data_IF_681820752798
#
_entry.id   IF_681820752798
#
_cell.length_a   1.000
_cell.length_b   1.000
_cell.length_c   1.000
_cell.angle_alpha   90.00
_cell.angle_beta   90.00
_cell.angle_gamma   90.00
#
_symmetry.space_group_name_H-M   'P 1'
#
loop_
_entity.id
_entity.type
_entity.pdbx_description
1 polymer ?
#
# COMPACT_ATOMS: atom_id res chain seq x y z
N UNK A 1 -27.17 -7.97 5.50
CA UNK A 1 -27.17 -9.54 4.78
C UNK A 1 -26.39 -8.97 3.95
N UNK A 2 -27.18 -8.80 3.05
CA UNK A 2 -26.85 -8.83 1.02
C UNK A 2 -25.74 -8.18 0.87
N UNK A 3 -25.02 -7.25 1.64
CA UNK A 3 -23.99 -6.05 1.25
C UNK A 3 -22.36 -6.48 2.14
N UNK A 4 -22.79 -7.98 3.41
CA UNK A 4 -22.02 -7.94 4.65
C UNK A 4 -21.46 -9.45 4.71
N UNK A 5 -22.00 -10.17 3.72
CA UNK A 5 -22.25 -11.64 3.75
C UNK A 5 -21.64 -11.92 1.90
N UNK A 6 -21.10 -13.28 1.74
CA UNK A 6 -20.14 -13.32 0.39
C UNK A 6 -21.13 -14.32 -0.17
N UNK A 7 -21.79 -14.16 -1.15
CA UNK A 7 -22.67 -14.86 -1.43
C UNK A 7 -22.41 -16.37 -2.13
N UNK A 8 -20.68 -16.15 -2.50
CA UNK A 8 -20.46 -17.51 -2.94
C UNK A 8 -20.12 -18.61 -1.82
N UNK A 9 -19.37 -17.68 -0.54
CA UNK A 9 -18.44 -18.50 0.54
C UNK A 9 -19.36 -18.69 1.34
N UNK A 10 -20.72 -18.22 1.52
CA UNK A 10 -21.27 -17.50 2.86
C UNK A 10 -21.17 -16.97 4.22
N UNK A 11 -19.73 -16.40 3.49
CA UNK A 11 -18.56 -15.90 4.63
C UNK A 11 -19.05 -14.54 5.10
N UNK A 12 -18.90 -13.81 5.97
CA UNK A 12 -18.47 -12.65 5.96
C UNK A 12 -17.52 -12.03 5.06
N UNK A 13 -18.07 -10.72 4.90
CA UNK A 13 -16.97 -10.30 3.91
C UNK A 13 -16.36 -8.77 4.50
N UNK A 14 -16.81 -8.80 6.20
CA UNK A 14 -15.92 -8.03 6.99
C UNK A 14 -15.46 -8.15 7.86
N UNK A 15 -14.68 -7.43 8.21
CA UNK A 15 -13.34 -7.60 10.07
C UNK A 15 -14.11 -7.73 10.91
N UNK A 16 -15.33 -7.02 11.00
CA UNK A 16 -16.12 -6.98 12.19
C UNK A 16 -16.93 -5.46 12.01
N UNK A 17 -17.74 -5.45 12.83
CA UNK A 17 -19.16 -4.15 12.78
C UNK A 17 -19.39 -3.69 13.97
N UNK A 18 -19.54 -2.52 13.88
CA UNK A 18 -19.51 -1.16 14.89
C UNK A 18 -21.28 -1.10 14.93
N UNK A 19 -21.99 -0.95 15.83
CA UNK A 19 -23.20 -1.04 15.57
C UNK A 19 -23.00 0.73 16.60
N UNK A 20 -23.51 1.92 15.97
CA UNK A 20 -24.14 2.96 16.13
C UNK A 20 -25.31 3.99 16.00
N UNK A 21 -25.59 4.31 17.17
CA UNK A 21 -26.93 4.89 17.10
C UNK A 21 -27.33 5.74 18.34
N UNK A 22 -27.98 6.36 18.52
CA UNK A 22 -28.73 7.21 19.95
C UNK A 22 -29.58 6.96 20.65
N UNK A 23 -29.84 5.82 20.38
CA UNK A 23 -30.88 4.98 20.87
C UNK A 23 -30.99 3.26 21.05
N UNK A 24 -31.56 2.77 22.32
CA UNK A 24 -31.47 1.66 22.51
C UNK A 24 -31.60 0.15 21.53
N UNK A 25 -32.19 0.84 20.02
CA UNK A 25 -32.32 0.26 18.61
C UNK A 25 -31.45 -0.82 18.60
N UNK A 26 -29.54 -0.16 18.69
CA UNK A 26 -28.65 -0.35 18.33
C UNK A 26 -28.30 -1.81 19.04
N UNK A 27 -28.40 -1.86 20.62
CA UNK A 27 -28.80 -3.19 20.94
C UNK A 27 -30.24 -4.21 21.25
N UNK A 28 -31.06 -3.56 20.90
CA UNK A 28 -31.96 -4.33 20.34
C UNK A 28 -31.25 -5.21 19.66
N UNK A 29 -30.94 -4.67 18.39
CA UNK A 29 -30.69 -5.05 17.07
C UNK A 29 -29.39 -6.41 17.14
N UNK A 30 -28.40 -5.70 18.19
CA UNK A 30 -27.22 -6.86 18.87
C UNK A 30 -27.59 -7.92 19.31
N UNK A 31 -29.08 -8.05 19.55
CA UNK A 31 -29.77 -9.07 20.50
C UNK A 31 -30.47 -9.84 19.68
N UNK A 32 -31.11 -9.02 18.89
CA UNK A 32 -32.30 -9.80 18.14
C UNK A 32 -31.94 -11.44 17.31
N UNK A 33 -33.02 -12.04 17.10
CA UNK A 33 -32.97 -13.31 16.48
C UNK A 33 -33.14 -13.04 14.93
N UNK A 34 -33.75 -11.83 14.83
CA UNK A 34 -33.73 -10.80 13.09
C UNK A 34 -32.08 -11.35 12.31
N UNK A 35 -31.13 -10.92 13.42
CA UNK A 35 -29.82 -10.48 13.11
C UNK A 35 -28.98 -11.78 12.70
N UNK A 36 -28.58 -11.25 11.29
CA UNK A 36 -27.92 -12.32 10.76
C UNK A 36 -26.47 -13.22 12.14
N UNK A 37 -26.99 -14.68 12.44
CA UNK A 37 -25.96 -14.94 13.29
C UNK A 37 -24.30 -14.76 12.91
N UNK A 38 -23.96 -15.06 11.42
CA UNK A 38 -22.77 -14.97 10.95
C UNK A 38 -21.93 -13.73 11.21
N UNK A 39 -23.35 -12.75 11.13
CA UNK A 39 -22.43 -11.22 11.90
C UNK A 39 -22.62 -10.78 12.66
N UNK A 40 -23.52 -11.07 13.89
CA UNK A 40 -23.60 -11.30 14.88
C UNK A 40 -22.26 -11.35 15.68
N UNK A 41 -21.82 -12.36 15.46
CA UNK A 41 -20.40 -13.16 16.18
C UNK A 41 -18.82 -11.76 15.58
N UNK A 42 -19.60 -11.27 14.89
CA UNK A 42 -18.32 -10.01 14.02
C UNK A 42 -18.79 -8.66 14.66
N UNK A 43 -19.86 -8.30 15.75
CA UNK A 43 -20.03 -7.22 16.58
C UNK A 43 -18.70 -7.02 17.53
N UNK A 44 -17.65 -6.17 17.09
CA UNK A 44 -16.69 -5.45 17.83
C UNK A 44 -17.28 -4.72 18.88
N UNK A 45 -18.34 -3.71 18.41
CA UNK A 45 -18.54 -2.80 19.34
C UNK A 45 -19.60 -2.10 19.26
N UNK A 46 -20.77 -2.08 20.59
CA UNK A 46 -21.92 -0.67 20.39
C UNK A 46 -21.93 0.26 20.64
N UNK A 47 -22.23 1.60 19.85
CA UNK A 47 -21.45 2.81 20.81
C UNK A 47 -22.83 3.45 20.45
N UNK A 48 -22.83 4.34 21.62
CA UNK A 48 -23.50 5.37 21.74
C UNK A 48 -23.42 6.70 21.30
N UNK A 49 -24.22 7.25 19.82
CA UNK A 49 -23.57 8.59 19.62
C UNK A 49 -25.06 9.81 19.43
N UNK A 50 -24.72 11.16 19.73
CA UNK A 50 -25.28 11.60 20.11
C UNK A 50 -26.15 12.91 18.63
N UNK A 51 -25.23 12.42 17.59
CA UNK A 51 -25.57 13.19 16.50
C UNK A 51 -26.45 11.90 15.27
N UNK A 52 -26.89 12.55 14.14
CA UNK A 52 -27.24 11.56 12.71
C UNK A 52 -26.13 12.18 11.76
N UNK A 53 -25.66 11.13 10.66
CA UNK A 53 -25.24 11.86 9.32
C UNK A 53 -23.60 11.50 10.08
N UNK A 54 -22.89 12.40 9.17
CA UNK A 54 -21.22 12.70 9.06
C UNK A 54 -20.73 12.79 10.54
N UNK A 55 -21.60 13.45 11.05
CA UNK A 55 -21.13 13.99 12.65
C UNK A 55 -21.18 13.06 13.58
N UNK A 56 -22.60 12.22 13.60
CA UNK A 56 -22.57 10.99 14.29
C UNK A 56 -21.45 9.47 14.19
N UNK A 57 -21.32 9.66 12.22
CA UNK A 57 -20.29 8.60 12.25
C UNK A 57 -18.62 8.92 12.37
N UNK A 58 -18.28 10.16 12.18
CA UNK A 58 -17.01 10.49 12.76
C UNK A 58 -17.11 10.27 14.61
N UNK A 59 -18.15 10.68 15.30
CA UNK A 59 -18.08 9.96 16.63
C UNK A 59 -18.28 9.06 16.82
N UNK A 60 -19.08 8.20 15.74
CA UNK A 60 -18.53 6.29 16.10
C UNK A 60 -17.30 5.59 15.89
N UNK A 61 -16.49 6.19 14.97
CA UNK A 61 -15.38 5.86 14.73
C UNK A 61 -14.34 6.28 15.91
N UNK A 62 -14.49 7.90 16.49
CA UNK A 62 -13.70 8.56 17.47
C UNK A 62 -13.73 7.16 18.80
N UNK A 63 -14.68 6.61 19.06
CA UNK A 63 -15.68 6.24 20.18
C UNK A 63 -14.96 4.49 20.19
N UNK A 64 -14.70 4.27 18.97
CA UNK A 64 -14.27 2.96 18.48
C UNK A 64 -12.65 3.27 18.47
N UNK A 65 -12.08 4.02 18.43
CA UNK A 65 -10.43 4.03 18.09
C UNK A 65 -9.67 2.93 18.60
N UNK A 66 -10.30 2.47 20.04
CA UNK A 66 -9.15 1.25 19.87
C UNK A 66 -9.47 0.11 19.30
N UNK A 67 -10.71 -0.56 18.95
CA UNK A 67 -11.26 -1.49 18.55
C UNK A 67 -10.93 -1.86 17.18
N UNK A 68 -10.67 -0.56 16.46
CA UNK A 68 -10.08 -0.27 14.91
C UNK A 68 -8.85 -0.46 15.09
N UNK A 69 -8.14 0.21 16.00
CA UNK A 69 -6.36 0.40 15.93
C UNK A 69 -6.46 -1.48 16.35
N UNK A 70 -6.89 -1.98 17.29
CA UNK A 70 -6.57 -3.72 17.68
C UNK A 70 -6.95 -4.00 15.94
N UNK A 71 -8.03 -4.30 15.54
CA UNK A 71 -7.94 -4.50 14.36
C UNK A 71 -7.62 -4.58 13.15
N UNK A 72 -7.21 -3.68 13.10
CA UNK A 72 -5.39 -2.43 11.67
C UNK A 72 -4.39 -3.50 12.37
N UNK A 73 -3.77 -3.66 13.81
CA UNK A 73 -2.76 -4.01 13.88
C UNK A 73 -2.54 -5.93 13.67
N UNK A 74 -4.13 -6.27 14.37
CA UNK A 74 -4.34 -7.37 13.34
C UNK A 74 -3.98 -7.99 12.11
N UNK A 75 -4.04 -7.04 11.51
CA UNK A 75 -4.55 -7.74 9.86
C UNK A 75 -3.03 -7.43 9.60
N UNK A 76 -2.34 -6.04 9.70
CA UNK A 76 -1.08 -5.72 9.49
C UNK A 76 -0.33 -7.15 9.78
N UNK A 77 -0.11 -7.20 10.55
CA UNK A 77 0.72 -8.33 11.30
C UNK A 77 0.07 -9.40 10.13
N UNK A 78 -0.80 -10.16 9.97
CA UNK A 78 -0.77 -11.04 8.96
C UNK A 78 -0.19 -10.44 7.63
N UNK A 79 -0.65 -10.23 7.81
CA UNK A 79 -0.18 -9.37 5.86
C UNK A 79 1.48 -9.33 6.09
N UNK A 80 1.87 -8.76 6.92
CA UNK A 80 3.49 -8.54 7.21
C UNK A 80 4.03 -10.06 7.07
N UNK A 81 3.80 -10.87 7.71
CA UNK A 81 3.63 -12.21 8.51
C UNK A 81 3.86 -13.29 7.12
N UNK A 82 3.12 -13.21 6.29
CA UNK A 82 2.70 -13.48 4.78
C UNK A 82 3.87 -13.42 3.89
N UNK A 83 4.32 -11.89 3.65
CA UNK A 83 4.87 -11.43 3.45
C UNK A 83 6.42 -11.92 3.64
N UNK A 84 6.54 -12.54 4.69
CA UNK A 84 7.95 -12.69 5.16
C UNK A 84 7.94 -14.36 5.08
N UNK A 85 6.72 -15.14 4.72
CA UNK A 85 6.18 -16.63 5.05
C UNK A 85 6.97 -16.46 3.32
N UNK A 86 6.59 -15.79 2.50
CA UNK A 86 7.03 -15.75 0.55
C UNK A 86 8.41 -15.73 0.90
N UNK A 87 9.01 -14.99 1.38
CA UNK A 87 10.40 -14.57 1.41
C UNK A 87 11.48 -15.60 1.89
N UNK A 88 10.72 -16.10 3.45
CA UNK A 88 11.41 -17.48 4.15
C UNK A 88 11.56 -18.96 3.24
N UNK A 89 10.60 -18.64 2.45
CA UNK A 89 10.30 -19.94 1.59
C UNK A 89 10.82 -19.50 0.53
N UNK A 90 11.66 -18.94 -0.38
CA UNK A 90 12.10 -18.22 -1.50
C UNK A 90 11.43 -18.39 -2.88
N UNK A 91 10.10 -18.13 -2.51
CA UNK A 91 8.98 -18.52 -3.64
C UNK A 91 9.50 -17.72 -5.11
N UNK A 92 10.16 -16.88 -5.28
CA UNK A 92 9.78 -15.78 -5.77
C UNK A 92 8.83 -14.32 -6.00
N UNK A 93 7.89 -14.73 -5.06
CA UNK A 93 7.07 -13.97 -4.95
C UNK A 93 6.49 -12.59 -4.20
N UNK A 94 7.69 -12.25 -4.06
CA UNK A 94 7.64 -11.06 -3.47
C UNK A 94 8.99 -10.42 -4.15
N UNK A 95 8.56 -8.76 -4.37
CA UNK A 95 9.61 -7.69 -4.27
C UNK A 95 9.87 -7.14 -3.02
N UNK A 96 10.88 -6.06 -3.03
CA UNK A 96 11.00 -4.96 -1.83
C UNK A 96 12.25 -4.42 -2.88
N UNK A 97 11.96 -2.96 -1.99
CA UNK A 97 12.65 -1.71 -2.16
C UNK A 97 11.83 -1.06 -3.69
N UNK A 98 11.95 0.16 -4.13
CA UNK A 98 11.29 0.93 -4.89
C UNK A 98 11.46 0.50 -6.48
N UNK A 99 12.48 0.26 -6.83
CA UNK A 99 12.79 0.47 -8.45
C UNK A 99 12.20 -1.00 -8.49
N UNK A 100 12.20 -2.21 -7.77
CA UNK A 100 11.66 -3.57 -7.92
C UNK A 100 10.48 -3.91 -7.95
N UNK A 101 10.15 -3.06 -6.56
CA UNK A 101 8.22 -2.78 -6.33
C UNK A 101 8.02 -1.56 -8.07
N UNK A 102 8.16 -0.74 -8.38
CA UNK A 102 8.03 -0.22 -9.40
C UNK A 102 7.87 -1.06 -10.93
N UNK A 103 8.72 -1.97 -10.81
CA UNK A 103 8.80 -2.49 -12.43
C UNK A 103 7.89 -3.74 -12.38
N UNK A 104 7.52 -4.23 -11.23
CA UNK A 104 7.19 -5.42 -10.48
C UNK A 104 5.23 -4.60 -10.98
N UNK A 105 5.13 -3.46 -10.56
CA UNK A 105 3.80 -2.99 -11.10
C UNK A 105 3.21 -2.74 -12.41
N UNK A 106 4.46 -2.08 -13.34
CA UNK A 106 4.24 -1.79 -14.62
C UNK A 106 4.01 -3.34 -15.37
N UNK A 107 4.66 -4.15 -15.15
CA UNK A 107 4.09 -5.72 -15.41
C UNK A 107 2.92 -6.40 -14.70
N UNK A 108 2.41 -5.87 -14.02
CA UNK A 108 1.07 -6.27 -13.15
C UNK A 108 1.29 -7.41 -12.21
N UNK A 109 2.07 -7.29 -12.10
CA UNK A 109 2.41 -8.75 -11.00
C UNK A 109 2.24 -8.79 -9.65
N UNK A 110 2.02 -7.20 -9.18
CA UNK A 110 2.00 -7.57 -7.90
C UNK A 110 0.64 -7.48 -7.76
N UNK A 111 0.26 -8.02 -6.59
CA UNK A 111 -1.13 -8.18 -6.12
C UNK A 111 -1.51 -7.58 -5.12
N UNK A 112 -0.59 -7.38 -4.04
CA UNK A 112 -0.66 -6.50 -3.37
C UNK A 112 0.57 -5.27 -2.67
N UNK A 113 0.34 -4.55 -2.81
CA UNK A 113 1.27 -3.04 -2.65
C UNK A 113 1.58 -3.05 -1.77
N UNK A 114 2.36 -3.13 -0.57
CA UNK A 114 2.71 -2.64 1.39
C UNK A 114 3.49 -1.73 1.26
N UNK A 115 2.97 -0.70 2.25
CA UNK A 115 3.85 0.88 2.07
C UNK A 115 3.93 0.59 3.20
N UNK A 116 4.98 1.59 3.96
CA UNK A 116 5.28 2.14 5.18
C UNK A 116 4.27 3.37 5.42
N UNK A 117 3.24 3.85 6.40
CA UNK A 117 2.74 4.70 6.37
C UNK A 117 3.37 5.89 6.12
N UNK A 118 4.79 5.88 6.79
CA UNK A 118 5.76 7.07 6.74
C UNK A 118 7.02 7.17 5.87
N UNK A 119 6.30 6.19 4.90
CA UNK A 119 7.75 6.12 4.03
C UNK A 119 7.80 8.04 2.98
N UNK A 120 9.32 7.93 3.27
CA UNK A 120 9.49 9.50 3.14
C UNK A 120 10.83 9.80 1.82
N UNK A 121 9.95 9.57 0.39
CA UNK A 121 10.29 9.25 -0.96
C UNK A 121 9.36 10.12 -1.73
N UNK A 122 9.86 10.98 -1.98
CA UNK A 122 8.97 11.96 -3.28
C UNK A 122 9.45 11.31 -5.24
N UNK A 123 8.54 11.51 -5.22
CA UNK A 123 8.56 10.82 -6.95
C UNK A 123 9.05 12.22 -7.75
N UNK A 124 9.93 12.53 -8.41
CA UNK A 124 9.88 13.63 -9.02
C UNK A 124 9.87 13.08 -10.95
N UNK A 125 9.32 14.07 -11.51
CA UNK A 125 9.21 14.16 -13.27
C UNK A 125 10.05 15.49 -13.76
N UNK A 126 11.27 14.99 -14.10
CA UNK A 126 12.42 15.98 -14.29
C UNK A 126 12.27 15.74 -15.94
N UNK A 127 12.62 16.73 -16.43
CA UNK A 127 12.79 17.12 -17.49
C UNK A 127 14.47 17.76 -17.93
N UNK A 128 15.03 17.36 -18.87
CA UNK A 128 16.73 17.45 -19.13
C UNK A 128 16.28 18.64 -20.04
N UNK A 129 17.38 19.79 -19.43
CA UNK A 129 16.82 21.16 -20.49
C UNK A 129 17.77 21.32 -22.32
N UNK A 130 18.36 20.28 -22.51
CA UNK A 130 18.69 19.86 -23.52
C UNK A 130 18.37 19.37 -24.60
N UNK A 131 17.86 17.69 -24.13
CA UNK A 131 16.99 16.77 -24.99
C UNK A 131 15.87 16.60 -24.88
N UNK A 132 15.08 17.74 -23.69
CA UNK A 132 13.80 17.42 -23.36
C UNK A 132 13.02 16.20 -23.00
N UNK A 133 14.06 15.40 -22.50
CA UNK A 133 13.74 13.76 -22.46
C UNK A 133 13.14 13.84 -20.52
N UNK A 134 12.13 13.31 -20.71
CA UNK A 134 11.79 12.96 -19.34
C UNK A 134 12.44 12.10 -18.51
N UNK A 135 12.27 12.48 -17.42
CA UNK A 135 13.36 11.38 -16.44
C UNK A 135 12.53 11.46 -14.84
N UNK A 136 12.27 10.39 -14.33
CA UNK A 136 11.79 10.00 -13.36
C UNK A 136 12.81 9.59 -12.14
N UNK A 137 12.74 10.08 -11.39
CA UNK A 137 13.33 10.00 -10.05
C UNK A 137 12.66 9.89 -8.85
N UNK A 138 13.10 8.84 -7.86
CA UNK A 138 12.16 8.81 -6.57
C UNK A 138 13.71 9.35 -5.33
N UNK A 139 13.63 10.18 -4.80
CA UNK A 139 14.46 10.52 -4.00
C UNK A 139 13.96 10.84 -2.17
N UNK A 140 14.63 10.82 -1.71
CA UNK A 140 14.53 10.58 -0.15
C UNK A 140 14.87 12.43 -0.26
N UNK A 141 14.53 12.43 1.43
CA UNK A 141 14.83 14.03 1.76
C UNK A 141 16.79 14.55 1.59
N UNK A 142 17.42 13.59 2.08
CA UNK A 142 18.69 13.34 2.12
C UNK A 142 19.64 13.58 0.68
N UNK A 143 18.53 13.13 -0.34
CA UNK A 143 19.13 12.51 -1.83
C UNK A 143 18.57 13.62 -2.48
N UNK A 144 17.11 15.06 -1.95
CA UNK A 144 16.88 16.08 -2.50
C UNK A 144 17.98 17.58 -2.64
N UNK A 145 18.21 17.20 -1.12
CA UNK A 145 19.93 17.99 -0.71
C UNK A 145 20.70 18.08 -1.65
N UNK A 146 21.46 16.71 -2.35
CA UNK A 146 22.35 16.48 -3.38
C UNK A 146 21.87 17.33 -4.62
N UNK A 147 22.45 18.20 -5.41
CA UNK A 147 22.16 18.97 -6.05
C UNK A 147 22.45 18.23 -7.73
N UNK A 148 23.78 17.34 -7.40
CA UNK A 148 23.55 16.18 -8.37
C UNK A 148 22.31 15.42 -8.87
N UNK A 149 21.84 14.83 -7.89
CA UNK A 149 20.72 14.36 -8.51
C UNK A 149 19.70 14.89 -9.31
N UNK A 150 19.93 16.50 -9.64
CA UNK A 150 18.97 17.30 -10.39
C UNK A 150 20.25 17.44 -11.82
N UNK A 151 20.79 16.78 -11.87
CA UNK A 151 21.67 16.52 -13.28
C UNK A 151 21.93 15.19 -14.18
N UNK A 152 21.41 15.10 -15.01
CA UNK A 152 22.01 14.28 -16.20
C UNK A 152 23.52 13.93 -15.92
N UNK A 153 23.40 12.26 -15.56
CA UNK A 153 24.81 11.69 -15.14
C UNK A 153 25.81 11.46 -16.87
N UNK A 154 24.98 11.67 -17.84
CA UNK A 154 26.44 11.54 -18.66
C UNK A 154 26.81 13.05 -19.70
N UNK A 155 25.17 14.02 -19.60
CA UNK A 155 25.98 14.97 -19.77
C UNK A 155 26.26 16.00 -19.05
N UNK A 156 25.56 15.94 -17.80
CA UNK A 156 26.20 17.46 -16.69
C UNK A 156 24.53 17.95 -17.04
N UNK A 157 23.73 18.35 -18.16
CA UNK A 157 22.92 19.03 -18.03
C UNK A 157 21.58 19.17 -16.98
N UNK A 158 21.78 20.21 -16.29
CA UNK A 158 20.42 20.79 -15.53
C UNK A 158 18.92 20.11 -16.06
N UNK A 159 18.53 19.15 -15.37
CA UNK A 159 17.56 18.48 -15.08
C UNK A 159 16.33 19.38 -14.14
N UNK A 160 15.08 20.06 -15.07
CA UNK A 160 14.27 20.93 -14.78
C UNK A 160 12.88 19.85 -14.04
N UNK A 161 12.81 20.63 -12.52
CA UNK A 161 11.33 19.79 -12.62
C UNK A 161 10.20 20.45 -12.45
N UNK A 162 9.75 19.56 -13.30
CA UNK A 162 8.14 19.45 -13.62
C UNK A 162 7.08 19.11 -12.78
N UNK A 163 7.29 17.97 -12.21
CA UNK A 163 6.25 17.84 -10.94
C UNK A 163 7.19 17.00 -10.05
N UNK A 164 6.81 17.02 -8.59
CA UNK A 164 6.43 16.57 -7.57
C UNK A 164 5.48 16.36 -6.49
N UNK A 165 5.98 14.88 -6.05
CA UNK A 165 4.44 14.11 -5.56
C UNK A 165 5.41 13.56 -4.57
N UNK A 166 4.63 13.50 -3.66
CA UNK A 166 4.78 12.00 -2.09
C UNK A 166 4.68 10.58 -2.74
N UNK A 167 5.76 9.93 -2.92
CA UNK A 167 5.39 8.43 -3.20
C UNK A 167 4.48 7.79 -2.83
N UNK A 168 3.90 8.24 -1.95
CA UNK A 168 2.74 7.67 -0.84
C UNK A 168 1.33 8.16 -1.49
N UNK A 169 1.41 9.28 -1.38
CA UNK A 169 0.37 10.16 -2.39
C UNK A 169 0.30 9.34 -3.55
N UNK A 170 1.25 9.22 -4.45
CA UNK A 170 1.21 8.69 -6.30
C UNK A 170 0.83 7.33 -6.12
N UNK A 171 0.96 6.36 -5.28
CA UNK A 171 0.21 5.13 -4.92
C UNK A 171 -1.08 5.11 -4.90
N UNK A 172 -1.49 6.09 -3.73
CA UNK A 172 -2.87 6.36 -3.37
C UNK A 172 -3.80 6.65 -4.63
N UNK A 173 -3.14 7.35 -5.25
CA UNK A 173 -4.00 7.46 -6.85
C UNK A 173 -4.02 6.85 -7.89
N UNK A 174 -2.95 5.71 -7.80
CA UNK A 174 -2.38 5.20 -9.08
C UNK A 174 -2.45 3.90 -8.91
N UNK A 175 -2.51 3.05 -7.77
CA UNK A 175 -2.93 1.75 -7.20
C UNK A 175 -3.73 1.06 -8.12
N UNK A 176 -4.85 1.44 -8.46
CA UNK A 176 -6.27 1.37 -9.04
C UNK A 176 -5.46 1.07 -10.62
N UNK A 177 -4.96 1.61 -11.22
CA UNK A 177 -4.19 1.15 -12.62
C UNK A 177 -3.56 0.30 -12.61
N UNK A 178 -2.88 -0.39 -11.59
CA UNK A 178 -2.07 -1.67 -12.02
C UNK A 178 -2.73 -2.81 -11.47
N UNK A 179 -3.91 -2.50 -11.02
CA UNK A 179 -4.46 -3.45 -10.30
C UNK A 179 -4.64 -4.54 -9.36
N UNK A 180 -3.79 -4.08 -8.24
CA UNK A 180 -3.14 -4.11 -7.38
C UNK A 180 -3.81 -3.48 -5.87
N UNK A 181 -3.87 -4.11 -4.42
CA UNK A 181 -4.29 -4.06 -3.54
C UNK A 181 -3.16 -2.80 -3.28
N UNK A 182 -3.78 -1.89 -2.45
CA UNK A 182 -2.66 -1.13 -1.67
C UNK A 182 -2.89 -1.30 -0.22
N UNK A 183 -1.91 -1.61 0.43
CA UNK A 183 -1.99 -1.50 2.26
C UNK A 183 -0.86 -0.89 2.73
N UNK A 184 -1.27 -0.09 3.54
CA UNK A 184 -0.70 0.86 4.49
C UNK A 184 -0.56 0.13 6.08
N UNK A 185 1.18 -0.10 6.28
CA UNK A 185 1.76 -0.78 7.58
C UNK A 185 2.38 0.13 8.22
N UNK A 186 2.50 0.17 9.51
CA UNK A 186 2.81 0.73 10.63
C UNK A 186 4.11 0.09 10.92
N UNK A 187 5.15 0.62 11.82
CA UNK A 187 6.61 0.42 12.56
C UNK A 187 6.26 -0.31 13.84
N UNK A 188 4.63 -0.53 14.81
CA UNK A 188 4.45 -0.34 15.91
C UNK A 188 4.65 -2.09 16.39
N UNK A 189 4.36 -3.09 15.17
CA UNK A 189 4.33 -4.76 15.49
C UNK A 189 6.56 -4.92 14.97
N UNK A 190 6.90 -5.52 15.72
CA UNK A 190 8.55 -6.12 15.23
C UNK A 190 8.23 -6.60 14.01
N UNK A 191 7.30 -7.23 13.12
CA UNK A 191 7.46 -7.45 12.08
C UNK A 191 7.51 -6.03 10.91
N UNK A 192 6.12 -4.95 11.55
CA UNK A 192 6.43 -3.71 10.87
C UNK A 192 7.19 -3.05 10.97
N UNK A 193 8.14 -2.88 12.15
CA UNK A 193 9.17 -2.58 12.05
C UNK A 193 10.51 -3.30 10.98
N UNK A 194 10.53 -4.42 11.37
CA UNK A 194 11.54 -5.40 10.13
C UNK A 194 11.26 -4.93 9.00
N UNK A 195 10.06 -5.15 7.94
CA UNK A 195 9.55 -4.26 6.83
C UNK A 195 10.49 -3.11 6.81
N UNK A 196 9.91 -2.10 7.92
CA UNK A 196 10.57 -0.80 7.27
C UNK A 196 11.95 -0.29 7.40
N UNK A 197 12.87 -1.08 8.35
CA UNK A 197 14.09 -1.21 8.69
C UNK A 197 15.10 -2.03 7.27
N UNK A 198 14.54 -3.33 7.57
CA UNK A 198 15.23 -4.11 6.93
C UNK A 198 14.82 -4.15 5.22
N UNK A 199 13.29 -4.02 4.89
CA UNK A 199 13.03 -3.46 3.49
C UNK A 199 12.62 -2.54 2.77
N UNK A 200 13.02 -1.47 3.38
CA UNK A 200 12.87 0.14 3.18
C UNK A 200 11.21 0.54 3.10
N UNK A 201 11.00 -0.12 4.03
CA UNK A 201 9.09 0.03 3.82
C UNK A 201 8.38 0.00 2.69
N UNK A 202 9.00 -0.48 1.37
CA UNK A 202 7.97 -0.64 0.35
C UNK A 202 7.89 -2.39 0.31
N UNK A 203 7.18 -2.87 -0.62
CA UNK A 203 7.26 -4.20 -1.22
C UNK A 203 6.18 -4.73 -1.55
N UNK A 204 6.23 -5.78 -2.16
CA UNK A 204 4.65 -6.68 -2.56
C UNK A 204 4.62 -8.28 -2.76
N UNK A 205 3.60 -8.39 -2.67
CA UNK A 205 3.44 -10.01 -3.20
C UNK A 205 2.81 -9.56 -4.26
N UNK A 206 3.57 -10.93 -4.79
CA UNK A 206 3.10 -11.35 -6.59
C UNK A 206 2.31 -12.22 -6.77
N UNK A 207 1.63 -12.34 -8.09
CA UNK A 207 0.30 -13.19 -8.06
C UNK A 207 1.12 -14.22 -9.13
N UNK A 208 1.95 -14.05 -9.04
CA UNK A 208 3.15 -14.95 -10.07
C UNK A 208 4.47 -14.93 -9.57
N UNK A 209 5.54 -15.80 -9.67
CA UNK A 209 6.56 -15.63 -9.30
C UNK A 209 7.43 -15.00 -10.32
N UNK A 210 8.55 -14.21 -10.42
CA UNK A 210 9.33 -13.09 -11.19
C UNK A 210 10.46 -12.94 -10.70
N UNK A 211 10.93 -13.56 -11.94
CA UNK A 211 12.89 -13.19 -11.57
C UNK A 211 13.17 -12.01 -11.80
N UNK A 212 13.79 -11.34 -10.58
CA UNK A 212 14.18 -9.73 -11.27
C UNK A 212 15.41 -9.90 -11.83
N UNK A 213 16.37 -10.57 -12.03
CA UNK A 213 17.73 -11.02 -12.32
C UNK A 213 17.93 -10.78 -13.82
N UNK A 214 16.54 -11.70 -14.33
CA UNK A 214 16.76 -11.65 -15.86
C UNK A 214 16.34 -10.15 -16.50
N UNK A 215 15.75 -9.25 -15.89
CA UNK A 215 15.26 -7.42 -16.09
C UNK A 215 16.66 -6.87 -16.13
N UNK A 216 17.84 -7.06 -15.49
CA UNK A 216 19.08 -6.33 -14.89
C UNK A 216 19.95 -6.67 -16.47
N UNK A 217 19.95 -7.73 -16.63
CA UNK A 217 20.75 -8.23 -17.64
C UNK A 217 19.66 -7.63 -19.18
N UNK A 218 18.49 -7.86 -19.44
CA UNK A 218 18.05 -7.22 -21.07
C UNK A 218 18.50 -5.46 -20.90
N UNK A 219 18.76 -4.70 -19.42
CA UNK A 219 18.70 -3.38 -19.37
C UNK A 219 20.10 -3.03 -20.06
N UNK A 220 21.22 -3.98 -19.39
CA UNK A 220 22.59 -3.73 -20.22
C UNK A 220 22.48 -3.91 -21.40
N UNK A 221 21.88 -4.70 -22.14
CA UNK A 221 22.72 -5.31 -23.66
C UNK A 221 21.26 -4.15 -24.50
N UNK A 222 20.77 -3.40 -24.34
CA UNK A 222 20.31 -2.28 -25.57
C UNK A 222 20.82 -0.99 -25.49
N UNK A 223 22.20 -1.38 -24.89
CA UNK A 223 23.16 -0.26 -24.78
C UNK A 223 23.75 -0.61 -25.94
N UNK A 224 24.20 -1.53 -26.15
CA UNK A 224 25.05 -2.45 -27.01
C UNK A 224 25.40 -2.37 -28.67
N UNK A 225 23.93 -1.88 -29.34
CA UNK A 225 23.55 -1.99 -30.74
C UNK A 225 23.74 -0.88 -30.87
N UNK A 226 25.29 -0.15 -31.25
CA UNK A 226 25.17 1.33 -32.08
C UNK A 226 26.65 1.07 -32.79
N UNK A 227 26.02 0.98 -34.25
CA UNK A 227 27.38 1.38 -35.31
C UNK A 227 28.34 0.82 -35.48
N UNK A 228 28.10 -0.38 -36.53
CA UNK A 228 29.24 -0.41 -37.41
C UNK A 228 28.70 -1.12 -38.78
N UNK A 229 28.45 0.23 -39.59
CA UNK A 229 28.99 0.43 -40.96
C UNK A 229 28.27 2.32 -41.69
#
# INVERSE_FOLDING_TARGET
>A
TQFFINPATSQPNVSGLILAGSADFKTELSQSDMFDPRLQVKILKVVDVSYGGENGFNQAIELSAEVLANVKFIQEKRLIGKYFEEISQDTGKYVFGIEDTLKALEMGAVETLIVWENLDVNRYVLKNAVTAEIVIKHLTKEQESDQSNFRDPGSGAELEVQEKISLLEWFANEYKRFGCTLEFVTNRSQEGSQFCRGFGGIGGILRYQLDMRTFDDISDNEETYDDSD
#
